data_IF_263334834311
#
_entry.id   IF_263334834311
#
_cell.length_a   1.000
_cell.length_b   1.000
_cell.length_c   1.000
_cell.angle_alpha   90.00
_cell.angle_beta   90.00
_cell.angle_gamma   90.00
#
_symmetry.space_group_name_H-M   'P 1'
#
loop_
_entity.id
_entity.type
_entity.pdbx_description
1 polymer ?
#
# COMPACT_ATOMS: atom_id res chain seq x y z
N UNK A 1 -3.65 7.22 -2.83
CA UNK A 1 -1.43 7.75 -2.71
C UNK A 1 -1.69 7.95 -4.46
N UNK A 2 -1.58 7.21 -5.01
CA UNK A 2 -1.66 7.85 -7.38
C UNK A 2 -2.14 9.57 -7.33
N UNK A 3 -3.61 9.70 -6.99
CA UNK A 3 -4.36 11.14 -6.95
C UNK A 3 -3.47 11.80 -6.51
N UNK A 4 -2.83 12.05 -5.32
CA UNK A 4 -2.39 13.15 -4.24
C UNK A 4 -0.75 13.24 -5.45
N UNK A 5 0.04 12.14 -5.51
CA UNK A 5 1.09 12.13 -6.32
C UNK A 5 1.17 12.80 -7.50
N UNK A 6 -0.10 12.92 -8.27
CA UNK A 6 0.03 13.29 -9.64
C UNK A 6 -0.46 14.86 -9.19
N UNK A 7 -0.91 15.34 -8.17
CA UNK A 7 -0.88 16.77 -7.69
C UNK A 7 0.08 17.61 -7.08
N UNK A 8 1.36 16.46 -7.26
CA UNK A 8 2.43 17.23 -6.88
C UNK A 8 3.01 16.92 -5.26
N UNK A 9 1.89 16.55 -4.37
CA UNK A 9 2.26 16.94 -3.55
C UNK A 9 2.71 15.27 -2.80
N UNK A 10 3.95 15.21 -2.67
CA UNK A 10 4.94 14.12 -3.32
C UNK A 10 5.66 13.78 -1.30
N UNK A 11 5.60 14.60 -0.52
CA UNK A 11 5.44 14.14 1.14
C UNK A 11 4.25 13.06 1.23
N UNK A 12 3.17 14.07 1.24
CA UNK A 12 1.84 13.54 1.40
C UNK A 12 1.55 12.30 0.89
N UNK A 13 1.76 11.94 -0.39
CA UNK A 13 1.96 10.69 -1.16
C UNK A 13 2.89 9.80 -0.07
N UNK A 14 3.98 10.15 0.21
CA UNK A 14 5.00 9.39 0.27
C UNK A 14 4.31 8.96 2.06
N UNK A 15 3.27 9.86 2.63
CA UNK A 15 2.90 8.95 4.19
C UNK A 15 1.48 8.64 3.77
N UNK A 16 0.61 8.63 3.39
CA UNK A 16 0.00 8.12 2.62
C UNK A 16 0.15 6.38 1.90
N UNK A 17 1.20 6.41 0.94
CA UNK A 17 1.79 5.19 0.93
C UNK A 17 2.40 4.33 2.49
N UNK A 18 3.24 5.12 3.08
CA UNK A 18 3.45 4.39 4.40
C UNK A 18 2.48 3.94 5.32
N UNK A 19 1.19 4.25 5.46
CA UNK A 19 0.07 3.67 5.80
C UNK A 19 -0.54 2.86 4.68
N UNK A 20 -0.67 2.75 3.49
CA UNK A 20 -1.24 1.74 2.69
C UNK A 20 0.08 0.36 2.69
N UNK A 21 1.37 0.82 3.06
CA UNK A 21 2.04 -0.44 3.07
C UNK A 21 2.16 -0.80 4.53
N UNK A 22 2.11 -0.10 5.56
CA UNK A 22 1.40 -0.94 6.79
C UNK A 22 0.61 -1.51 6.80
N UNK A 23 -0.56 -1.74 6.11
CA UNK A 23 -2.29 -1.81 5.89
C UNK A 23 -1.63 -3.38 5.31
N UNK A 24 -0.97 -3.22 3.85
CA UNK A 24 -0.75 -4.40 3.17
C UNK A 24 0.45 -5.27 4.32
N UNK A 25 0.90 -4.95 5.05
CA UNK A 25 1.71 -5.92 5.70
C UNK A 25 1.57 -6.80 6.79
N UNK A 26 0.46 -5.89 7.34
CA UNK A 26 -0.61 -6.64 8.34
C UNK A 26 -1.37 -7.22 7.44
N UNK A 27 -1.17 -8.93 8.04
CA UNK A 27 -1.80 -10.53 7.45
C UNK A 27 -2.34 -10.86 8.50
N UNK A 28 -3.20 -11.69 8.78
CA UNK A 28 -3.72 -13.16 9.64
C UNK A 28 -3.10 -13.93 10.28
N UNK A 29 -2.21 -14.24 9.22
CA UNK A 29 -1.34 -15.91 9.01
C UNK A 29 0.14 -15.17 9.36
N UNK A 30 0.61 -14.46 8.36
CA UNK A 30 1.86 -14.33 7.82
C UNK A 30 1.91 -12.45 7.38
N UNK A 31 3.11 -11.90 7.71
CA UNK A 31 3.33 -10.71 6.93
C UNK A 31 2.89 -10.54 5.29
N UNK A 32 2.55 -9.43 5.03
CA UNK A 32 2.50 -9.29 3.71
C UNK A 32 1.77 -10.20 2.35
N UNK A 33 0.64 -10.61 3.25
CA UNK A 33 -0.35 -11.45 3.11
C UNK A 33 -1.41 -10.38 1.57
N UNK A 34 -1.41 -9.57 1.91
CA UNK A 34 -2.38 -8.16 0.91
C UNK A 34 -3.53 -9.28 0.97
N UNK A 35 -4.24 -8.93 2.05
CA UNK A 35 -5.87 -9.52 2.34
C UNK A 35 -6.35 -8.75 1.62
N UNK A 36 -7.71 -9.01 1.43
CA UNK A 36 -8.41 -8.23 0.15
C UNK A 36 -9.34 -7.14 0.57
N UNK A 37 -9.15 -6.59 1.92
CA UNK A 37 -9.50 -5.30 2.82
C UNK A 37 -9.11 -5.38 4.32
N UNK A 38 -9.03 -4.25 4.55
CA UNK A 38 -8.62 -3.66 5.76
C UNK A 38 -10.64 -3.35 6.75
N UNK A 39 -10.49 -3.72 7.99
CA UNK A 39 -11.47 -3.10 8.87
C UNK A 39 -11.06 -1.75 9.37
N UNK A 40 -11.67 -0.88 8.48
CA UNK A 40 -11.83 0.59 8.02
C UNK A 40 -11.25 1.31 9.93
N UNK A 41 -11.65 0.71 10.80
CA UNK A 41 -11.79 1.23 12.10
C UNK A 41 -9.74 1.06 12.71
N UNK A 42 -9.71 -0.41 12.73
CA UNK A 42 -8.43 -1.07 13.36
C UNK A 42 -7.68 -1.12 12.01
N UNK A 43 -7.86 -1.23 11.03
CA UNK A 43 -6.94 -1.71 10.10
C UNK A 43 -6.63 -3.62 10.10
N UNK A 44 -7.50 -4.21 10.83
CA UNK A 44 -6.95 -5.21 10.44
C UNK A 44 -7.22 -6.03 9.20
N UNK A 45 -6.59 -6.76 8.74
CA UNK A 45 -6.33 -7.57 7.71
C UNK A 45 -8.15 -8.91 7.35
N UNK A 46 -8.78 -8.37 6.83
CA UNK A 46 -10.01 -9.09 6.36
C UNK A 46 -10.22 -9.75 5.02
N UNK A 47 -10.79 -10.83 4.68
CA UNK A 47 -11.24 -11.66 4.01
C UNK A 47 -9.68 -12.35 3.38
N UNK A 48 -9.92 -13.01 1.77
CA UNK A 48 -8.66 -13.79 1.19
C UNK A 48 -7.33 -13.32 1.41
N UNK A 49 -6.79 -13.65 1.86
CA UNK A 49 -4.77 -13.08 1.78
C UNK A 49 -4.46 -13.45 0.00
N UNK A 50 -3.23 -13.50 -0.29
CA UNK A 50 -2.82 -13.25 -1.73
C UNK A 50 -3.15 -12.71 -2.67
N UNK A 51 -4.07 -11.57 -2.40
CA UNK A 51 -4.91 -10.93 -3.41
C UNK A 51 -4.15 -10.10 -4.41
N UNK A 52 -3.54 -10.47 -5.75
CA UNK A 52 -3.13 -9.98 -6.74
C UNK A 52 -2.94 -8.78 -7.09
N UNK A 53 -4.44 -8.41 -6.63
CA UNK A 53 -4.87 -6.66 -7.23
C UNK A 53 -4.34 -5.61 -6.15
N UNK A 54 -4.50 -6.21 -4.80
CA UNK A 54 -3.94 -5.94 -3.66
C UNK A 54 -2.58 -5.60 -3.85
N UNK A 55 -2.00 -6.71 -3.93
CA UNK A 55 -0.38 -6.10 -4.21
C UNK A 55 0.05 -5.44 -5.72
N UNK A 56 -0.22 -5.43 -6.95
CA UNK A 56 -0.03 -4.96 -7.93
C UNK A 56 -0.65 -3.84 -7.36
N UNK A 57 -1.61 -2.90 -7.04
CA UNK A 57 -1.83 -1.67 -6.81
C UNK A 57 -0.83 -0.93 -5.67
N UNK A 58 -0.74 -1.73 -4.68
CA UNK A 58 0.68 -1.18 -4.09
C UNK A 58 1.94 -0.87 -4.77
N UNK A 59 2.33 -1.85 -5.60
CA UNK A 59 3.42 -1.74 -6.32
C UNK A 59 3.57 -0.59 -7.03
N UNK A 60 2.12 -0.66 -7.94
CA UNK A 60 2.10 0.88 -8.64
C UNK A 60 2.38 2.00 -8.14
N UNK A 61 1.27 1.86 -6.58
CA UNK A 61 2.18 3.23 -6.13
C UNK A 61 3.35 3.28 -5.24
N UNK A 62 3.84 2.75 -5.41
CA UNK A 62 5.70 2.43 -5.28
C UNK A 62 6.02 3.40 -6.12
N UNK A 63 5.96 2.93 -7.55
CA UNK A 63 6.64 3.49 -8.75
C UNK A 63 6.03 4.77 -9.01
N UNK A 64 4.52 5.16 -8.81
CA UNK A 64 3.92 6.71 -8.98
C UNK A 64 4.34 7.59 -8.05
N UNK A 65 5.21 6.73 -6.72
CA UNK A 65 6.01 8.25 -5.69
C UNK A 65 6.94 8.22 -6.03
N UNK A 66 7.94 7.33 -7.24
CA UNK A 66 9.54 7.25 -7.67
C UNK A 66 10.12 6.31 -6.27
N UNK A 67 9.44 5.48 -5.65
CA UNK A 67 10.18 4.60 -4.50
C UNK A 67 11.73 4.08 -5.63
N UNK A 68 10.99 3.37 -6.52
CA UNK A 68 12.30 2.72 -7.44
C UNK A 68 13.55 3.35 -7.71
N UNK A 69 13.18 4.69 -8.02
CA UNK A 69 14.55 6.06 -8.31
C UNK A 69 15.47 6.01 -7.49
N UNK A 70 14.96 6.07 -5.87
CA UNK A 70 15.82 6.02 -4.27
C UNK A 70 16.68 5.24 -4.46
N UNK A 71 16.72 4.20 -5.30
CA UNK A 71 18.06 2.89 -5.45
C UNK A 71 19.50 3.28 -6.28
N UNK A 72 18.90 4.38 -6.97
CA UNK A 72 20.31 4.61 -7.81
C UNK A 72 21.18 5.96 -7.41
#
# INVERSE_FOLDING_TARGET
VQFISRLGMRSLAMQELLKLARINQRGVQGEWEFNEWAHARTGNPMGKAYQAWSAAEFILACHEVGLDELQS
#
